data_IF_139850497890
#
_entry.id   IF_139850497890
#
_cell.length_a   1.000
_cell.length_b   1.000
_cell.length_c   1.000
_cell.angle_alpha   90.00
_cell.angle_beta   90.00
_cell.angle_gamma   90.00
#
_symmetry.space_group_name_H-M   'P 1'
#
loop_
_entity.id
_entity.type
_entity.pdbx_description
1 polymer ?
#
# COMPACT_ATOMS: atom_id res chain seq x y z
N UNK A 1 -0.52 4.10 4.69
CA UNK A 1 -0.72 2.67 4.83
C UNK A 1 -0.86 2.07 3.68
N UNK A 2 -1.94 2.60 2.98
CA UNK A 2 -1.97 2.31 1.63
C UNK A 2 -1.06 1.86 0.67
N UNK A 3 0.06 2.73 0.50
CA UNK A 3 1.14 2.07 0.18
C UNK A 3 2.04 0.55 0.66
N UNK A 4 1.93 0.40 1.91
CA UNK A 4 2.21 -1.04 2.16
C UNK A 4 1.56 -1.69 1.65
N UNK A 5 0.28 -1.60 1.78
CA UNK A 5 -0.72 -3.46 0.81
C UNK A 5 -0.51 -3.43 -0.74
N UNK A 6 -0.44 -2.54 -1.60
CA UNK A 6 0.34 -2.24 -2.79
C UNK A 6 1.50 -2.99 -3.05
N UNK A 7 2.56 -2.85 -2.56
CA UNK A 7 4.11 -2.90 -3.03
C UNK A 7 4.05 -4.14 -1.73
N UNK A 8 4.02 -4.56 -0.87
CA UNK A 8 5.17 -5.56 -0.19
C UNK A 8 4.33 -5.85 1.63
N UNK A 9 3.47 -5.61 1.91
CA UNK A 9 2.60 -6.24 3.29
C UNK A 9 1.93 -7.11 2.46
N UNK A 10 2.02 -8.43 3.27
CA UNK A 10 1.88 -9.55 3.26
C UNK A 10 1.22 -10.63 5.16
N UNK A 11 0.45 -11.02 4.72
CA UNK A 11 -0.34 -11.60 5.88
C UNK A 11 -0.53 -13.25 5.31
N UNK A 12 0.18 -14.14 5.33
CA UNK A 12 0.19 -15.49 4.54
C UNK A 12 -0.01 -16.12 6.07
N UNK A 13 -0.63 -17.17 5.50
CA UNK A 13 -1.40 -18.12 6.37
C UNK A 13 -0.77 -19.45 5.92
N UNK A 14 -0.81 -20.53 7.08
CA UNK A 14 -0.89 -21.98 7.06
C UNK A 14 -1.26 -22.45 8.49
N UNK A 15 -1.94 -23.23 7.33
CA UNK A 15 -3.72 -24.49 8.38
C UNK A 15 -3.87 -23.32 9.28
N UNK A 16 -4.45 -22.32 8.43
CA UNK A 16 -4.94 -21.00 8.96
C UNK A 16 -4.10 -19.86 10.26
N UNK A 17 -2.93 -20.41 10.44
CA UNK A 17 -2.33 -19.73 11.21
C UNK A 17 -1.31 -18.53 10.83
N UNK A 18 -1.10 -17.45 11.17
CA UNK A 18 -0.36 -16.54 10.56
C UNK A 18 1.03 -16.72 10.73
N UNK A 19 1.35 -16.85 9.26
CA UNK A 19 3.31 -17.15 9.35
C UNK A 19 3.80 -15.72 10.24
N UNK A 20 3.15 -14.18 9.69
CA UNK A 20 4.00 -13.34 10.04
C UNK A 20 4.13 -13.16 11.57
N UNK A 21 4.76 -12.35 12.08
CA UNK A 21 5.10 -11.77 13.75
C UNK A 21 4.42 -10.20 13.64
N UNK A 22 4.36 -10.05 14.98
CA UNK A 22 3.75 -8.58 15.07
C UNK A 22 5.13 -7.82 14.49
N UNK A 23 4.76 -6.95 13.58
CA UNK A 23 6.03 -6.15 13.10
C UNK A 23 6.56 -6.34 11.91
N UNK A 24 6.11 -7.70 11.28
CA UNK A 24 7.16 -8.45 10.05
C UNK A 24 6.19 -7.84 8.70
N UNK A 25 4.74 -7.28 9.33
CA UNK A 25 3.75 -7.56 7.86
C UNK A 25 4.44 -6.88 6.65
N UNK A 26 5.68 -5.91 6.63
CA UNK A 26 6.37 -5.03 5.57
C UNK A 26 5.71 -3.45 5.27
N UNK A 27 5.34 -3.13 6.36
CA UNK A 27 4.49 -1.55 6.69
C UNK A 27 5.99 -0.52 6.39
N UNK A 28 5.92 0.12 5.41
CA UNK A 28 6.68 1.21 5.17
C UNK A 28 7.06 1.80 6.79
N UNK A 29 8.51 2.02 7.08
CA UNK A 29 8.80 3.63 8.08
C UNK A 29 8.63 4.66 7.30
N UNK A 30 8.55 5.08 8.15
CA UNK A 30 9.58 7.18 7.91
C UNK A 30 10.03 7.24 7.03
N UNK A 31 11.24 6.63 6.97
CA UNK A 31 12.26 6.94 6.28
C UNK A 31 12.04 6.44 5.30
N UNK A 32 11.10 5.53 4.65
CA UNK A 32 11.01 4.71 3.35
C UNK A 32 9.63 5.51 2.58
N UNK A 33 8.87 6.51 3.21
CA UNK A 33 8.12 7.00 2.50
C UNK A 33 8.60 8.32 1.80
N UNK A 34 8.31 8.13 0.40
CA UNK A 34 8.27 9.18 -0.28
C UNK A 34 8.12 10.92 -0.14
N UNK A 35 8.53 11.75 -0.61
CA UNK A 35 7.88 12.86 -0.68
C UNK A 35 6.77 13.14 -1.25
N UNK A 36 5.69 13.43 -0.70
CA UNK A 36 4.24 13.24 -0.35
C UNK A 36 3.67 14.95 -0.77
N UNK A 37 3.21 15.42 -1.99
CA UNK A 37 2.66 16.56 -1.87
C UNK A 37 1.11 16.64 -1.75
N UNK A 38 0.44 17.19 -1.06
CA UNK A 38 -1.10 17.21 -0.82
C UNK A 38 -1.78 18.56 -1.64
N UNK A 39 -2.46 17.85 -2.68
CA UNK A 39 -3.61 19.37 -3.35
C UNK A 39 -5.67 19.14 -2.87
N UNK A 40 -5.80 20.44 -2.34
CA UNK A 40 -6.74 20.27 -2.03
C UNK A 40 -7.58 20.96 -2.39
N UNK A 41 -8.48 20.01 -3.27
CA UNK A 41 -9.75 20.96 -3.92
C UNK A 41 -11.00 21.24 -3.16
N UNK A 42 -11.31 22.55 -2.78
CA UNK A 42 -12.35 22.76 -2.00
C UNK A 42 -13.62 23.21 -3.37
N UNK A 43 -14.60 22.55 -2.80
CA UNK A 43 -15.92 22.58 -3.25
C UNK A 43 -17.05 22.74 -2.44
N UNK A 44 -18.45 24.05 -2.52
CA UNK A 44 -19.41 23.85 -2.12
C UNK A 44 -20.09 22.39 -1.05
N UNK A 45 -19.58 22.43 0.28
CA UNK A 45 -20.23 20.88 0.84
C UNK A 45 -22.06 21.39 1.43
N UNK A 46 -22.11 21.14 1.72
CA UNK A 46 -23.68 20.43 2.74
C UNK A 46 -24.07 21.22 4.11
N UNK A 47 -24.77 22.26 3.56
CA UNK A 47 -25.35 23.15 4.79
C UNK A 47 -25.02 22.66 6.24
N UNK A 48 -24.73 21.30 6.51
CA UNK A 48 -24.37 20.72 8.00
C UNK A 48 -23.17 21.03 8.29
N UNK A 49 -23.18 20.96 9.52
CA UNK A 49 -21.15 20.96 10.39
C UNK A 49 -20.44 21.97 9.73
N UNK A 50 -20.79 23.19 9.30
CA UNK A 50 -20.02 24.16 8.77
C UNK A 50 -19.39 23.95 7.19
N UNK A 51 -20.48 23.05 6.73
CA UNK A 51 -19.75 22.12 5.45
C UNK A 51 -18.53 21.23 5.44
N UNK A 52 -18.25 20.77 6.75
CA UNK A 52 -17.74 19.39 7.00
C UNK A 52 -18.02 18.19 6.66
N UNK A 53 -17.21 17.42 5.56
CA UNK A 53 -18.11 16.45 5.36
C UNK A 53 -16.64 15.03 5.66
N UNK A 54 -17.27 14.08 6.21
CA UNK A 54 -16.39 12.87 6.77
C UNK A 54 -15.61 12.32 5.67
N UNK A 55 -14.56 12.18 5.62
CA UNK A 55 -14.33 11.27 4.39
C UNK A 55 -13.96 9.49 4.56
N UNK A 56 -13.74 9.47 5.77
CA UNK A 56 -13.41 7.70 6.08
C UNK A 56 -12.24 7.67 5.70
N UNK A 57 -12.05 6.51 4.72
CA UNK A 57 -10.86 5.65 4.28
C UNK A 57 -10.98 6.05 2.75
N UNK A 58 -11.37 7.07 2.25
CA UNK A 58 -11.53 6.93 0.82
C UNK A 58 -10.01 7.86 0.37
N UNK A 59 -9.17 8.35 1.15
CA UNK A 59 -8.00 8.71 0.78
C UNK A 59 -7.15 7.46 0.26
N UNK A 60 -7.33 6.01 1.00
CA UNK A 60 -6.69 5.05 0.98
C UNK A 60 -6.76 4.19 -0.58
N UNK A 61 -7.89 4.54 -0.96
CA UNK A 61 -8.66 3.55 -2.25
C UNK A 61 -8.17 3.84 -3.27
N UNK A 62 -7.25 5.00 -4.16
CA UNK A 62 -6.88 5.15 -5.12
C UNK A 62 -5.26 4.66 -5.56
N UNK A 63 -4.72 4.52 -4.14
CA UNK A 63 -3.04 3.96 -3.73
C UNK A 63 -2.65 2.80 -4.71
N UNK A 64 -3.21 1.99 -4.99
CA UNK A 64 -2.77 0.63 -5.38
C UNK A 64 -3.24 0.60 -6.51
N UNK A 65 -4.03 1.32 -7.29
CA UNK A 65 -4.68 1.23 -8.54
C UNK A 65 -3.27 2.63 -9.27
N UNK A 66 -3.41 3.71 -8.50
CA UNK A 66 -2.50 4.38 -8.88
C UNK A 66 -1.22 3.98 -9.56
N UNK A 67 -0.22 3.19 -8.75
CA UNK A 67 1.14 2.63 -8.65
C UNK A 67 0.61 1.46 -9.24
N UNK A 68 -0.48 0.94 -10.00
CA UNK A 68 -0.59 0.02 -10.92
C UNK A 68 -0.52 0.51 -12.31
N UNK A 69 -1.10 1.53 -12.48
CA UNK A 69 -1.07 1.80 -13.51
C UNK A 69 0.35 2.87 -13.85
N UNK A 70 1.14 3.13 -12.72
CA UNK A 70 2.15 3.64 -12.94
C UNK A 70 3.29 2.79 -13.74
N UNK A 71 3.26 1.46 -13.15
CA UNK A 71 4.44 0.40 -13.75
C UNK A 71 3.37 0.33 -14.91
N UNK A 72 2.12 0.13 -15.16
CA UNK A 72 2.00 -0.23 -16.30
C UNK A 72 2.29 0.61 -17.57
N UNK A 73 2.09 1.94 -17.11
CA UNK A 73 2.95 2.85 -18.30
C UNK A 73 4.53 2.86 -18.04
N UNK A 74 5.17 2.25 -17.44
CA UNK A 74 6.87 2.05 -17.46
C UNK A 74 6.86 0.75 -18.35
N UNK A 75 6.59 -0.80 -18.03
CA UNK A 75 6.39 -1.93 -18.27
C UNK A 75 5.70 -2.43 -19.34
N UNK A 76 4.65 -1.90 -19.09
CA UNK A 76 3.19 -2.67 -20.30
C UNK A 76 2.96 -3.82 -19.35
N UNK A 77 3.30 -4.10 -18.24
CA UNK A 77 2.33 -5.21 -17.87
C UNK A 77 1.48 -4.99 -16.67
N UNK A 78 0.42 -5.53 -16.71
CA UNK A 78 -1.37 -5.51 -15.98
C UNK A 78 -0.81 -6.67 -14.92
N UNK A 79 -0.82 -5.93 -13.38
CA UNK A 79 -0.97 -6.53 -12.15
C UNK A 79 -1.97 -6.72 -11.87
N UNK A 80 -2.56 -8.31 -11.69
CA UNK A 80 -3.40 -8.23 -11.00
C UNK A 80 -3.77 -8.92 -9.11
N UNK A 81 -2.65 -8.85 -8.84
CA UNK A 81 -2.54 -9.23 -7.76
C UNK A 81 -1.88 -8.24 -6.59
N UNK A 82 -2.35 -8.20 -5.26
CA UNK A 82 -1.65 -7.58 -4.11
C UNK A 82 -0.91 -8.07 -2.85
N UNK A 83 0.42 -7.82 -2.92
CA UNK A 83 1.28 -6.64 -3.02
C UNK A 83 1.17 -7.04 -4.82
N UNK A 84 1.60 -5.82 -5.19
CA UNK A 84 1.95 -5.61 -6.98
C UNK A 84 3.29 -6.75 -7.41
N UNK A 85 3.02 -7.56 -8.03
CA UNK A 85 4.54 -8.53 -8.62
C UNK A 85 4.61 -7.59 -9.42
N UNK A 86 6.45 -8.92 -9.39
CA UNK A 86 7.32 -7.76 -10.53
C UNK A 86 8.09 -6.55 -10.20
N UNK A 87 7.80 -5.70 -8.76
CA UNK A 87 8.32 -4.92 -8.17
C UNK A 87 9.68 -5.19 -7.47
N UNK A 88 10.17 -4.08 -7.34
CA UNK A 88 11.90 -3.89 -6.48
C UNK A 88 11.31 -4.63 -5.22
N UNK A 89 10.43 -4.42 -4.15
CA UNK A 89 10.00 -4.74 -2.99
C UNK A 89 9.34 -6.32 -3.10
N UNK A 90 9.04 -6.86 -4.10
CA UNK A 90 9.18 -8.14 -4.07
C UNK A 90 10.31 -9.28 -3.17
N UNK A 91 11.32 -8.58 -3.97
CA UNK A 91 13.22 -9.31 -3.77
C UNK A 91 13.42 -9.26 -1.96
N UNK A 92 13.08 -7.63 -1.68
CA UNK A 92 12.84 -7.34 -0.10
C UNK A 92 12.53 -8.36 0.87
N UNK A 93 11.12 -8.81 0.27
CA UNK A 93 10.20 -9.83 0.88
C UNK A 93 10.87 -11.15 1.32
N UNK A 94 11.26 -11.35 0.56
CA UNK A 94 12.08 -12.42 0.14
C UNK A 94 13.50 -13.08 0.43
N UNK A 95 14.05 -11.69 0.83
CA UNK A 95 15.43 -11.93 1.43
C UNK A 95 15.08 -11.91 3.32
N UNK A 96 14.64 -11.27 3.71
CA UNK A 96 14.08 -10.98 5.11
C UNK A 96 13.05 -12.69 5.21
N UNK A 97 12.75 -13.40 4.47
CA UNK A 97 11.84 -14.31 4.76
C UNK A 97 13.49 -15.37 4.79
N UNK A 98 14.65 -14.94 4.50
CA UNK A 98 16.17 -15.77 4.19
C UNK A 98 16.99 -16.16 5.15
N UNK A 99 16.93 -14.71 6.00
CA UNK A 99 17.54 -14.11 7.21
C UNK A 99 16.37 -14.48 8.56
N UNK A 100 15.51 -14.68 8.36
CA UNK A 100 14.59 -15.36 9.70
C UNK A 100 14.51 -16.82 10.06
N UNK A 101 14.66 -17.78 8.38
CA UNK A 101 15.27 -19.26 9.15
C UNK A 101 16.34 -19.51 9.42
N UNK A 102 17.19 -18.51 9.60
CA UNK A 102 18.87 -19.03 10.34
C UNK A 102 18.59 -18.40 11.93
#
# INVERSE_FOLDING_TARGET
>A
MSLGYALRERYDLKDCKPLSKYGTLGLFRANEIPEVESIIVEKAGLNVACGAIGIGEITSIPTAPAIAGAYYVYDGKYRTSLPLADTPYEEDAEQKKGEEQL
#
